data_IF_537071384445
#
_entry.id   IF_537071384445
#
_cell.length_a   1.000
_cell.length_b   1.000
_cell.length_c   1.000
_cell.angle_alpha   90.00
_cell.angle_beta   90.00
_cell.angle_gamma   90.00
#
_symmetry.space_group_name_H-M   'P 1'
#
loop_
_entity.id
_entity.type
_entity.pdbx_description
1 polymer ?
#
# COMPACT_ATOMS: atom_id res chain seq x y z
N UNK A 1 -37.62 -63.22 6.95
CA UNK A 1 -36.83 -61.81 7.34
C UNK A 1 -35.74 -61.70 6.81
N UNK A 2 -35.89 -61.55 5.33
CA UNK A 2 -34.78 -61.72 4.15
C UNK A 2 -35.28 -60.40 3.13
N UNK A 3 -35.82 -59.39 3.35
CA UNK A 3 -35.47 -58.50 2.63
C UNK A 3 -35.90 -56.81 2.97
N UNK A 4 -34.55 -56.67 3.33
CA UNK A 4 -34.39 -55.07 3.55
C UNK A 4 -33.13 -54.94 3.18
N UNK A 5 -32.29 -56.26 2.84
CA UNK A 5 -31.05 -55.32 2.25
C UNK A 5 -31.04 -55.15 0.64
N UNK A 6 -31.99 -55.72 -0.21
CA UNK A 6 -31.80 -54.79 -1.12
C UNK A 6 -32.10 -53.41 -1.78
N UNK A 7 -32.66 -52.84 -0.66
CA UNK A 7 -33.18 -51.16 -1.18
C UNK A 7 -32.09 -50.23 -1.07
N UNK A 8 -30.75 -50.38 -0.46
CA UNK A 8 -29.75 -49.97 0.18
C UNK A 8 -28.22 -50.00 -0.96
N UNK A 9 -28.91 -50.25 -2.38
CA UNK A 9 -27.62 -50.34 -3.55
C UNK A 9 -27.60 -48.93 -4.30
N UNK A 10 -28.96 -48.66 -3.87
CA UNK A 10 -28.91 -46.99 -4.68
C UNK A 10 -28.94 -45.56 -3.79
N UNK A 11 -28.87 -46.05 -3.07
CA UNK A 11 -28.52 -44.48 -1.89
C UNK A 11 -26.90 -44.36 -2.27
N UNK A 12 -26.31 -45.38 -2.44
CA UNK A 12 -24.83 -45.63 -2.93
C UNK A 12 -24.40 -44.92 -3.98
N UNK A 13 -24.99 -45.01 -5.31
CA UNK A 13 -24.42 -44.63 -6.64
C UNK A 13 -24.90 -43.41 -6.86
N UNK A 14 -25.98 -42.61 -6.26
CA UNK A 14 -26.06 -40.90 -6.24
C UNK A 14 -25.10 -40.11 -5.55
N UNK A 15 -24.29 -40.61 -4.92
CA UNK A 15 -23.20 -39.85 -3.62
C UNK A 15 -22.10 -39.71 -4.57
N UNK A 16 -21.15 -40.27 -4.97
CA UNK A 16 -19.84 -40.57 -5.57
C UNK A 16 -19.85 -39.12 -6.79
N UNK A 17 -21.05 -39.82 -8.13
CA UNK A 17 -21.36 -38.44 -8.79
C UNK A 17 -21.45 -37.35 -8.59
N UNK A 18 -22.10 -37.09 -7.57
CA UNK A 18 -22.37 -35.60 -7.19
C UNK A 18 -21.24 -35.03 -6.70
N UNK A 19 -20.40 -36.12 -5.70
CA UNK A 19 -19.16 -35.40 -5.25
C UNK A 19 -18.18 -35.50 -6.31
N UNK A 20 -18.23 -35.98 -7.40
CA UNK A 20 -17.41 -35.66 -8.39
C UNK A 20 -17.50 -34.48 -9.31
N UNK A 21 -19.17 -33.83 -9.42
CA UNK A 21 -19.38 -33.04 -9.69
C UNK A 21 -18.88 -31.71 -9.12
N UNK A 22 -19.54 -31.75 -7.94
CA UNK A 22 -19.14 -30.53 -6.49
C UNK A 22 -17.60 -30.26 -6.81
N UNK A 23 -16.49 -31.43 -7.16
CA UNK A 23 -14.93 -31.18 -6.79
C UNK A 23 -14.55 -30.78 -8.63
N UNK A 24 -15.68 -30.73 -9.48
CA UNK A 24 -15.36 -30.57 -10.41
C UNK A 24 -16.04 -28.92 -10.57
N UNK A 25 -16.93 -28.61 -10.30
CA UNK A 25 -17.38 -27.06 -9.99
C UNK A 25 -16.30 -26.07 -9.39
N UNK A 26 -15.52 -27.34 -7.95
CA UNK A 26 -14.74 -26.35 -7.24
C UNK A 26 -13.54 -26.17 -8.00
N UNK A 27 -12.85 -27.01 -8.27
CA UNK A 27 -12.04 -27.24 -9.56
C UNK A 27 -11.68 -26.11 -10.41
N UNK A 28 -13.14 -25.76 -11.21
CA UNK A 28 -13.47 -24.73 -12.44
C UNK A 28 -13.54 -23.61 -11.73
N UNK A 29 -14.00 -23.42 -10.51
CA UNK A 29 -14.05 -22.21 -9.72
C UNK A 29 -12.69 -21.00 -9.02
N UNK A 30 -11.51 -22.32 -9.00
CA UNK A 30 -10.49 -21.94 -8.10
C UNK A 30 -9.72 -20.48 -8.90
N UNK A 31 -9.42 -20.96 -10.17
CA UNK A 31 -8.60 -20.47 -11.13
C UNK A 31 -9.13 -18.54 -11.15
N UNK A 32 -10.93 -18.36 -11.07
CA UNK A 32 -10.78 -16.93 -11.52
C UNK A 32 -10.84 -16.58 -9.56
N UNK A 33 -10.68 -17.52 -8.36
CA UNK A 33 -11.06 -16.95 -7.24
C UNK A 33 -9.27 -16.06 -6.85
N UNK A 34 -8.38 -17.30 -7.36
CA UNK A 34 -7.23 -16.94 -7.29
C UNK A 34 -6.72 -14.94 -7.70
N UNK A 35 -7.26 -14.97 -9.04
CA UNK A 35 -7.08 -13.91 -10.12
C UNK A 35 -7.54 -12.83 -9.20
N UNK A 36 -9.46 -13.46 -8.31
CA UNK A 36 -9.40 -11.77 -7.50
C UNK A 36 -9.42 -11.62 -6.14
N UNK A 37 -8.61 -12.49 -5.65
CA UNK A 37 -7.42 -12.71 -4.10
C UNK A 37 -6.10 -11.88 -4.35
N UNK A 38 -5.77 -12.06 -5.86
CA UNK A 38 -4.25 -11.36 -6.11
C UNK A 38 -4.90 -9.82 -6.05
N UNK A 39 -5.56 -9.49 -7.07
CA UNK A 39 -6.33 -7.61 -7.36
C UNK A 39 -6.81 -7.45 -6.07
N UNK A 40 -7.66 -7.95 -5.36
CA UNK A 40 -8.15 -7.56 -4.34
C UNK A 40 -6.70 -7.10 -2.85
N UNK A 41 -5.89 -8.06 -2.52
CA UNK A 41 -4.56 -7.79 -2.00
C UNK A 41 -4.00 -6.49 -2.67
N UNK A 42 -3.31 -6.47 -3.58
CA UNK A 42 -2.88 -4.89 -4.96
C UNK A 42 -3.98 -3.88 -4.41
N UNK A 43 -5.05 -4.08 -4.45
CA UNK A 43 -5.92 -2.77 -4.03
C UNK A 43 -5.92 -2.59 -3.07
N UNK A 44 -6.02 -3.60 -2.00
CA UNK A 44 -5.86 -2.87 -0.10
C UNK A 44 -4.62 -2.65 0.10
N UNK A 45 -3.50 -3.16 -0.54
CA UNK A 45 -2.20 -2.44 -0.21
C UNK A 45 -2.10 -0.65 -1.05
N UNK A 46 -2.59 -0.98 -2.09
CA UNK A 46 -2.76 1.01 -2.01
C UNK A 46 -3.12 1.68 -1.68
N UNK A 47 -4.34 1.60 -1.01
CA UNK A 47 -5.24 1.99 -0.52
C UNK A 47 -4.90 2.50 0.90
N UNK A 48 -3.78 1.38 1.68
CA UNK A 48 -3.42 1.40 3.07
C UNK A 48 -2.33 2.44 2.92
N UNK A 49 -1.47 2.63 1.67
CA UNK A 49 -0.39 3.67 1.36
C UNK A 49 -1.12 4.82 1.14
N UNK A 50 -1.76 5.06 0.16
CA UNK A 50 -2.76 6.08 0.06
C UNK A 50 -2.64 6.70 1.38
N UNK A 51 -3.55 6.05 2.46
CA UNK A 51 -3.56 6.16 3.46
C UNK A 51 -2.31 7.23 4.93
N UNK A 52 -1.47 6.18 4.48
CA UNK A 52 -0.50 6.76 4.90
C UNK A 52 0.05 8.20 4.70
N UNK A 53 -0.04 8.20 3.03
CA UNK A 53 0.65 9.62 2.13
C UNK A 53 -0.33 10.54 2.66
N UNK A 54 -1.46 10.13 2.98
CA UNK A 54 -2.52 11.72 3.24
C UNK A 54 -2.20 11.50 4.67
N UNK A 55 -2.13 10.84 5.67
CA UNK A 55 -1.50 11.26 6.99
C UNK A 55 -0.52 11.87 7.34
N UNK A 56 0.67 11.29 6.28
CA UNK A 56 2.05 12.02 6.22
C UNK A 56 1.94 13.65 5.97
N UNK A 57 0.87 13.97 4.64
CA UNK A 57 0.70 15.61 3.95
C UNK A 57 0.21 16.14 5.14
N UNK A 58 -0.64 15.66 5.89
CA UNK A 58 -1.37 16.34 6.96
C UNK A 58 -0.40 16.88 8.12
N UNK A 59 0.82 15.97 8.26
CA UNK A 59 1.65 16.29 9.51
C UNK A 59 2.09 17.71 8.93
N UNK A 60 3.00 17.24 7.88
CA UNK A 60 3.66 17.83 7.04
C UNK A 60 3.29 19.77 6.92
N UNK A 61 1.55 19.57 6.43
CA UNK A 61 0.99 20.62 6.52
C UNK A 61 0.86 21.40 8.46
N UNK A 62 0.51 20.47 9.22
CA UNK A 62 0.62 21.12 10.51
C UNK A 62 2.06 21.32 10.80
N UNK A 63 3.21 20.73 10.46
CA UNK A 63 4.42 20.75 10.79
C UNK A 63 4.98 22.35 10.77
N UNK A 64 4.92 22.62 9.56
CA UNK A 64 4.68 24.03 8.57
C UNK A 64 3.95 25.28 9.03
N UNK A 65 2.67 24.88 9.82
CA UNK A 65 2.42 25.73 10.38
C UNK A 65 2.83 26.02 12.10
N UNK A 66 3.60 25.23 12.57
CA UNK A 66 4.38 25.66 13.47
C UNK A 66 5.80 26.21 13.34
N UNK A 67 5.85 26.18 11.95
CA UNK A 67 7.37 27.08 11.51
C UNK A 67 8.59 26.93 11.63
N UNK A 68 9.75 27.11 11.24
CA UNK A 68 10.65 27.29 11.33
C UNK A 68 11.45 26.40 12.49
N UNK A 69 12.49 25.24 12.52
CA UNK A 69 12.93 24.91 14.35
C UNK A 69 11.93 23.63 14.38
N UNK A 70 10.99 23.60 13.57
CA UNK A 70 9.66 22.77 14.27
C UNK A 70 10.13 21.49 13.70
N UNK A 71 10.11 20.27 14.91
CA UNK A 71 10.11 18.69 14.47
C UNK A 71 9.32 18.00 14.65
N UNK A 72 9.21 16.79 14.36
CA UNK A 72 7.85 15.76 14.34
C UNK A 72 8.80 14.48 13.48
N UNK A 73 8.91 13.34 14.34
CA UNK A 73 8.98 11.95 13.53
C UNK A 73 8.13 11.45 13.75
N UNK A 74 7.71 10.23 12.80
CA UNK A 74 6.67 9.64 11.85
C UNK A 74 7.32 8.32 11.86
N UNK A 75 6.69 7.23 11.96
CA UNK A 75 6.57 5.92 11.41
C UNK A 75 5.96 5.55 10.55
N UNK A 76 6.30 5.44 9.17
CA UNK A 76 6.17 5.17 8.13
C UNK A 76 6.17 3.29 7.93
N UNK A 77 4.50 2.66 7.86
CA UNK A 77 4.32 1.19 7.68
C UNK A 77 3.86 0.47 6.28
N UNK A 78 5.36 0.29 5.72
CA UNK A 78 4.60 0.10 4.38
C UNK A 78 3.90 -1.50 3.94
N UNK A 79 2.85 -1.75 3.36
CA UNK A 79 2.84 -3.06 3.79
C UNK A 79 3.88 -4.46 3.05
N UNK A 80 4.40 -5.67 3.26
CA UNK A 80 5.37 -5.88 2.87
C UNK A 80 4.99 -6.59 1.72
N UNK A 81 4.53 -6.30 0.71
CA UNK A 81 4.30 -6.95 -0.55
C UNK A 81 4.82 -6.42 -2.20
N UNK A 82 5.91 -5.61 -1.95
CA UNK A 82 6.01 -4.82 -2.93
C UNK A 82 5.83 -3.60 -3.06
N UNK A 83 5.52 -2.65 -2.53
CA UNK A 83 4.49 -1.48 -2.00
C UNK A 83 5.88 -0.70 -1.61
N UNK A 84 5.70 0.53 -2.12
CA UNK A 84 6.68 1.69 -1.55
C UNK A 84 5.89 3.28 -1.62
N UNK A 85 6.94 4.11 -0.62
CA UNK A 85 6.80 5.26 -1.01
C UNK A 85 7.86 6.64 -0.97
N UNK A 86 8.02 6.87 -1.57
CA UNK A 86 9.11 8.35 -2.13
C UNK A 86 8.41 9.16 -2.34
N UNK A 87 9.47 10.40 -0.77
CA UNK A 87 9.12 11.56 -0.61
C UNK A 87 10.17 12.49 -1.26
N UNK A 88 9.80 13.52 -2.12
CA UNK A 88 10.67 14.13 -3.09
C UNK A 88 11.32 13.89 -4.31
N UNK A 89 12.28 14.20 -4.95
CA UNK A 89 12.96 13.32 -5.82
C UNK A 89 13.58 14.74 -6.63
N UNK A 90 14.56 14.50 -7.74
CA UNK A 90 15.61 15.00 -8.56
C UNK A 90 15.17 16.17 -9.06
N UNK A 91 13.56 16.17 -9.72
CA UNK A 91 13.31 17.35 -10.22
C UNK A 91 12.78 18.37 -9.26
N UNK A 92 12.30 19.45 -9.99
CA UNK A 92 12.04 20.36 -9.42
C UNK A 92 10.09 20.20 -8.50
N UNK A 93 9.50 19.73 -9.59
CA UNK A 93 8.40 18.99 -9.12
C UNK A 93 8.29 18.24 -8.54
N UNK A 94 8.96 16.92 -8.44
CA UNK A 94 9.18 15.77 -7.86
C UNK A 94 9.99 15.92 -6.18
N UNK A 95 10.97 17.45 -6.02
CA UNK A 95 11.17 17.17 -4.84
C UNK A 95 9.83 17.85 -4.00
N UNK A 96 8.75 18.80 -4.26
CA UNK A 96 7.69 19.13 -4.06
C UNK A 96 6.49 18.33 -3.57
N UNK A 97 6.81 16.90 -3.58
CA UNK A 97 5.83 15.04 -4.01
C UNK A 97 6.02 14.33 -3.18
N UNK A 98 4.84 13.19 -2.35
CA UNK A 98 4.95 12.81 -1.95
C UNK A 98 4.57 11.51 -2.72
N UNK A 99 5.56 10.56 -3.32
CA UNK A 99 5.36 9.19 -4.37
C UNK A 99 4.65 8.27 -3.75
N UNK A 100 4.01 7.32 -3.98
CA UNK A 100 3.81 5.98 -3.84
C UNK A 100 2.88 4.69 -4.97
N UNK A 101 3.61 3.33 -5.07
CA UNK A 101 2.90 2.76 -5.98
C UNK A 101 3.69 1.15 -5.32
N UNK A 102 3.22 0.33 -6.27
CA UNK A 102 3.79 -0.97 -6.62
C UNK A 102 4.93 -0.87 -7.27
N UNK A 103 5.75 -2.47 -6.90
CA UNK A 103 7.17 -2.20 -7.30
C UNK A 103 6.62 -3.04 -9.24
N UNK A 104 7.38 -2.14 -9.87
CA UNK A 104 7.18 -2.32 -10.92
C UNK A 104 6.52 -1.15 -11.87
N UNK A 105 5.32 -0.23 -11.18
CA UNK A 105 4.64 0.37 -11.43
C UNK A 105 5.46 2.18 -11.02
N UNK A 106 4.82 3.01 -11.98
CA UNK A 106 5.03 4.36 -11.92
C UNK A 106 4.63 4.55 -11.03
N UNK A 107 5.27 5.43 -9.82
CA UNK A 107 4.61 6.32 -8.68
C UNK A 107 3.59 7.12 -9.13
N UNK A 108 2.27 6.99 -8.45
CA UNK A 108 1.26 7.68 -8.08
C UNK A 108 2.35 9.45 -7.45
N UNK A 109 2.21 10.21 -7.67
CA UNK A 109 2.71 11.43 -7.01
C UNK A 109 1.51 12.24 -6.42
N UNK A 110 1.48 12.79 -4.80
CA UNK A 110 0.88 13.81 -4.49
C UNK A 110 1.70 15.14 -3.93
N UNK A 111 1.33 16.21 -4.80
CA UNK A 111 2.11 17.12 -5.30
C UNK A 111 1.32 18.52 -3.62
N UNK A 112 2.66 18.87 -3.05
CA UNK A 112 2.33 19.62 -1.83
C UNK A 112 2.26 21.57 -2.38
N UNK A 113 1.35 21.60 -3.38
CA UNK A 113 1.43 23.40 -4.07
C UNK A 113 1.47 23.73 -2.80
N UNK A 114 -0.09 23.55 -1.57
CA UNK A 114 -0.51 24.83 -1.21
C UNK A 114 -0.86 24.39 0.21
N UNK A 115 0.18 24.65 1.43
CA UNK A 115 1.13 25.53 0.69
C UNK A 115 2.50 25.10 -0.04
N UNK A 116 3.23 25.71 -0.89
CA UNK A 116 4.24 25.29 -1.04
C UNK A 116 5.47 24.48 -0.93
N UNK A 117 5.10 23.31 -0.34
CA UNK A 117 6.70 22.18 0.64
C UNK A 117 7.61 21.68 -0.19
N UNK A 118 8.64 22.36 -0.03
CA UNK A 118 9.93 21.33 -0.87
C UNK A 118 10.69 20.57 -0.14
N UNK A 119 11.00 19.00 -0.23
CA UNK A 119 11.36 18.18 0.49
C UNK A 119 13.01 18.31 0.25
N UNK A 120 13.52 18.46 1.04
CA UNK A 120 14.76 18.15 1.45
C UNK A 120 15.35 16.93 2.14
N UNK A 121 15.56 16.21 1.37
CA UNK A 121 16.40 14.27 1.67
C UNK A 121 17.37 14.00 1.56
N UNK A 122 18.10 13.32 2.46
CA UNK A 122 19.96 12.77 2.60
C UNK A 122 20.72 12.70 1.12
N UNK A 123 19.54 12.22 0.19
CA UNK A 123 19.87 12.11 -1.12
C UNK A 123 19.12 12.93 -1.79
N UNK A 124 19.75 13.52 -3.22
CA UNK A 124 19.40 14.38 -3.53
C UNK A 124 18.18 14.09 -4.95
N UNK A 125 18.56 12.91 -4.70
CA UNK A 125 17.25 11.77 -5.55
C UNK A 125 15.86 11.06 -4.82
N UNK A 126 15.43 12.25 -3.48
CA UNK A 126 14.68 12.07 -3.16
C UNK A 126 14.99 10.42 -1.75
N UNK A 127 13.66 10.16 -0.94
CA UNK A 127 13.89 9.44 0.05
C UNK A 127 12.99 8.31 -0.29
N UNK A 128 13.15 7.13 -0.58
CA UNK A 128 12.74 6.07 -0.98
C UNK A 128 12.83 4.87 0.29
N UNK A 129 11.80 4.89 0.11
CA UNK A 129 10.95 3.76 1.41
C UNK A 129 10.44 2.39 0.97
N UNK A 130 11.13 1.30 0.88
CA UNK A 130 10.49 0.05 0.84
C UNK A 130 10.56 -1.04 2.35
N UNK A 131 9.68 -1.93 1.66
CA UNK A 131 9.69 -2.66 3.51
C UNK A 131 8.51 -2.05 4.69
N UNK A 132 8.95 -3.22 5.71
CA UNK A 132 7.69 -3.22 6.53
C UNK A 132 7.74 -1.72 7.36
N UNK A 133 8.25 -1.07 7.52
CA UNK A 133 8.55 0.14 8.33
C UNK A 133 9.57 0.99 8.20
N UNK A 134 9.56 2.38 8.38
CA UNK A 134 10.92 2.83 8.42
C UNK A 134 10.48 4.07 9.48
N UNK A 135 11.02 4.49 10.39
CA UNK A 135 10.76 6.06 11.03
C UNK A 135 11.51 6.55 10.58
N UNK A 136 10.93 8.28 10.44
CA UNK A 136 11.41 9.66 10.11
C UNK A 136 11.59 10.60 10.74
N UNK A 137 12.20 11.11 10.65
CA UNK A 137 12.09 12.59 11.24
C UNK A 137 12.16 14.23 10.17
N UNK A 138 11.03 14.50 10.69
CA UNK A 138 10.40 15.66 9.47
C UNK A 138 11.19 16.99 10.44
N UNK A 139 11.45 17.78 10.13
CA UNK A 139 12.42 19.07 10.26
C UNK A 139 11.91 19.93 9.30
N UNK A 140 10.80 21.26 9.85
CA UNK A 140 10.44 22.80 9.51
C UNK A 140 11.96 23.17 9.42
N UNK A 141 12.92 23.52 8.06
CA UNK A 141 13.37 24.74 7.93
C UNK A 141 13.43 25.72 7.18
N UNK A 142 14.00 27.04 7.19
CA UNK A 142 14.12 27.87 6.43
C UNK A 142 15.38 28.21 5.61
N UNK A 143 15.39 27.99 4.49
CA UNK A 143 15.98 28.42 3.90
C UNK A 143 16.39 29.50 2.72
N UNK A 144 16.64 30.72 2.21
CA UNK A 144 16.79 31.62 1.34
C UNK A 144 15.11 32.39 1.62
N UNK A 145 14.22 32.03 2.48
CA UNK A 145 13.25 32.74 3.05
C UNK A 145 12.07 31.48 2.44
N UNK A 146 12.40 30.79 1.91
CA UNK A 146 11.63 29.64 1.80
C UNK A 146 11.04 28.32 2.93
N UNK A 147 10.04 27.99 3.49
CA UNK A 147 9.86 27.03 3.88
C UNK A 147 10.10 25.66 3.02
N UNK A 148 10.93 24.49 3.46
CA UNK A 148 11.75 23.41 3.35
C UNK A 148 11.30 22.44 4.60
N UNK A 149 10.68 21.76 4.09
CA UNK A 149 10.76 20.03 5.09
C UNK A 149 11.85 19.04 5.01
N UNK A 150 13.19 19.16 5.93
CA UNK A 150 14.22 18.33 5.83
C UNK A 150 13.75 16.67 6.31
N UNK A 151 13.75 16.01 5.89
CA UNK A 151 13.78 14.49 6.14
C UNK A 151 14.83 13.52 5.84
N UNK A 152 14.83 13.27 7.32
CA UNK A 152 15.73 12.61 7.80
C UNK A 152 15.65 10.72 8.55
N UNK A 153 16.25 9.78 7.93
CA UNK A 153 16.16 8.34 9.04
C UNK A 153 17.23 8.53 9.82
#
# INVERSE_FOLDING_TARGET
MMDLALKDKSALEGTPLKLMIVVAMIALSAPPLYGALGNFQETASINSIRAQVEELVMMIKELIKMGPGSKRTVEIRIPSDGSYLIIGGASISESMSIGYGLKGDRPTRYYLTDPNVTFSTPSEEGLRIDGPGCEICLRCIEKNGSILVQVMI
#
